data_IF_032243977469
#
_entry.id   IF_032243977469
#
_cell.length_a   1.000
_cell.length_b   1.000
_cell.length_c   1.000
_cell.angle_alpha   90.00
_cell.angle_beta   90.00
_cell.angle_gamma   90.00
#
_symmetry.space_group_name_H-M   'P 1'
#
loop_
_entity.id
_entity.type
_entity.pdbx_description
1 polymer ?
#
# COMPACT_ATOMS: atom_id res chain seq x y z
N UNK A 1 -13.51 -3.51 20.55
CA UNK A 1 -12.29 -2.59 19.98
C UNK A 1 -11.09 -3.34 19.42
N UNK A 2 -10.02 -3.75 20.71
CA UNK A 2 -9.09 -4.16 19.76
C UNK A 2 -8.78 -5.69 19.07
N UNK A 3 -10.11 -6.67 19.24
CA UNK A 3 -10.16 -7.87 18.81
C UNK A 3 -10.77 -7.55 17.15
N UNK A 4 -12.01 -5.86 16.75
CA UNK A 4 -12.45 -5.64 15.59
C UNK A 4 -11.39 -5.01 14.45
N UNK A 5 -9.90 -4.73 14.85
CA UNK A 5 -8.75 -4.00 13.96
C UNK A 5 -7.92 -5.41 13.90
N UNK A 6 -7.61 -6.38 14.59
CA UNK A 6 -6.99 -7.02 14.05
C UNK A 6 -5.78 -6.94 14.34
N UNK A 7 -5.48 -6.28 16.02
CA UNK A 7 -3.99 -5.57 15.57
C UNK A 7 -3.72 -5.99 17.31
N UNK A 8 -2.86 -6.77 17.52
CA UNK A 8 -2.10 -7.09 18.52
C UNK A 8 -1.42 -6.23 19.49
N UNK A 9 -1.26 -6.13 20.83
CA UNK A 9 -0.10 -5.62 21.56
C UNK A 9 1.35 -6.14 20.69
N UNK A 10 1.84 -5.01 20.57
CA UNK A 10 3.16 -5.18 19.89
C UNK A 10 2.91 -4.96 18.17
N UNK A 11 1.79 -4.64 17.62
CA UNK A 11 1.83 -4.71 16.31
C UNK A 11 2.30 -3.60 15.62
N UNK A 12 3.48 -3.22 14.71
CA UNK A 12 3.04 -2.21 13.91
C UNK A 12 2.29 -1.94 13.04
N UNK A 13 1.33 -0.17 13.85
CA UNK A 13 -0.01 0.33 13.08
C UNK A 13 0.34 1.32 12.41
N UNK A 14 -0.49 1.91 10.94
CA UNK A 14 -0.48 3.25 10.49
C UNK A 14 -1.35 3.99 11.34
N UNK A 15 -0.63 5.09 11.50
CA UNK A 15 -1.64 6.03 12.30
C UNK A 15 -1.82 7.42 11.15
N UNK A 16 -2.89 7.63 11.28
CA UNK A 16 -3.24 9.25 10.25
C UNK A 16 -4.26 9.93 10.32
N UNK A 17 -4.38 11.04 10.64
CA UNK A 17 -5.18 12.40 10.87
C UNK A 17 -5.59 12.51 9.40
N UNK A 18 -6.85 12.30 9.37
CA UNK A 18 -8.10 12.66 8.06
C UNK A 18 -9.18 13.25 8.69
N UNK A 19 -9.39 14.32 8.07
CA UNK A 19 -10.60 15.01 8.57
C UNK A 19 -10.78 15.49 9.93
N UNK A 20 -9.85 15.46 10.68
CA UNK A 20 -9.88 15.70 11.98
C UNK A 20 -9.56 14.33 13.07
N UNK A 21 -9.92 13.07 12.12
CA UNK A 21 -10.02 11.90 12.53
C UNK A 21 -9.30 11.04 13.23
N UNK A 22 -8.63 10.63 13.88
CA UNK A 22 -7.31 10.20 13.86
C UNK A 22 -7.91 8.30 13.38
N UNK A 23 -7.55 7.88 12.22
CA UNK A 23 -7.69 6.75 12.02
C UNK A 23 -6.06 5.80 12.53
N UNK A 24 -6.57 4.90 12.78
CA UNK A 24 -5.36 3.48 13.09
C UNK A 24 -5.89 2.48 12.32
N UNK A 25 -4.52 1.88 11.29
CA UNK A 25 -4.93 0.55 10.61
C UNK A 25 -3.53 0.21 10.87
N UNK A 26 -4.01 -1.61 10.82
CA UNK A 26 -2.95 -2.18 10.69
C UNK A 26 -1.89 -2.03 8.99
N UNK A 27 -1.02 -2.62 8.78
CA UNK A 27 -0.36 -2.44 7.58
C UNK A 27 -0.86 -3.94 6.69
N UNK A 28 -1.18 -4.68 6.64
CA UNK A 28 -2.29 -5.39 5.89
C UNK A 28 -3.33 -4.89 5.64
N UNK A 29 -4.19 -4.09 6.32
CA UNK A 29 -5.03 -3.64 6.09
C UNK A 29 -5.09 -2.34 5.14
N UNK A 30 -3.82 -2.07 5.15
CA UNK A 30 -3.81 -0.75 4.71
C UNK A 30 -3.21 -0.71 3.05
N UNK A 31 -2.25 -2.26 3.07
CA UNK A 31 -2.16 -2.78 1.86
C UNK A 31 -2.72 -3.09 1.21
N UNK A 32 -4.07 -3.75 1.35
CA UNK A 32 -5.39 -4.22 0.62
C UNK A 32 -5.93 -2.89 0.50
N UNK A 33 -6.41 -1.34 1.28
CA UNK A 33 -6.42 -0.35 0.34
C UNK A 33 -5.90 0.18 -0.64
N UNK A 34 -5.19 0.11 -0.35
CA UNK A 34 -3.88 1.15 -1.53
C UNK A 34 -3.77 0.06 -2.60
N UNK A 35 -3.81 -1.49 -2.58
CA UNK A 35 -4.47 -2.05 -3.55
C UNK A 35 -5.82 -2.03 -4.23
N UNK A 36 -6.82 -1.73 -3.92
CA UNK A 36 -7.85 -1.59 -4.12
C UNK A 36 -8.18 -0.56 -5.23
N UNK A 37 -7.43 0.36 -4.35
CA UNK A 37 -7.31 2.03 -5.32
C UNK A 37 -6.73 1.77 -6.50
N UNK A 38 -5.75 1.22 -6.82
CA UNK A 38 -4.43 1.40 -7.65
C UNK A 38 -5.29 0.14 -8.49
N UNK A 39 -6.11 -0.87 -8.45
CA UNK A 39 -6.63 -1.53 -9.06
C UNK A 39 -7.98 -0.90 -9.88
N UNK A 40 -8.22 0.36 -9.53
CA UNK A 40 -9.34 0.81 -10.52
C UNK A 40 -8.26 1.56 -11.78
N UNK A 41 -7.15 1.68 -11.67
CA UNK A 41 -6.38 2.78 -12.70
C UNK A 41 -5.64 1.72 -13.25
N UNK A 42 -5.10 0.23 -12.95
CA UNK A 42 -4.07 -0.56 -13.05
C UNK A 42 -4.77 -2.16 -13.68
N UNK A 43 -4.55 -2.36 -15.45
CA UNK A 43 -5.17 -3.83 -15.62
C UNK A 43 -5.04 -4.25 -14.87
N UNK A 44 -5.82 -5.77 -15.08
CA UNK A 44 -5.59 -7.34 -13.60
C UNK A 44 -4.83 -7.56 -14.48
N UNK A 45 -3.35 -8.16 -14.08
CA UNK A 45 -2.99 -9.08 -14.81
C UNK A 45 -1.30 -8.32 -15.22
N UNK A 46 -1.06 -6.78 -15.02
CA UNK A 46 0.00 -6.41 -14.90
C UNK A 46 0.56 -5.87 -13.62
N UNK A 47 1.89 -6.34 -13.70
CA UNK A 47 3.09 -6.28 -12.22
C UNK A 47 3.87 -4.54 -13.04
N UNK A 48 2.60 -3.25 -12.95
CA UNK A 48 3.28 -2.04 -12.65
C UNK A 48 4.99 -2.17 -12.26
N UNK A 49 4.97 -2.67 -11.02
CA UNK A 49 6.69 -2.62 -10.45
C UNK A 49 7.57 -3.19 -11.32
N UNK A 50 7.39 -4.13 -12.11
CA UNK A 50 7.96 -5.23 -13.09
C UNK A 50 8.11 -4.29 -14.08
N UNK A 51 7.11 -3.09 -14.45
CA UNK A 51 7.56 -2.24 -16.03
C UNK A 51 8.77 -1.22 -15.47
N UNK A 52 7.89 -0.46 -14.03
CA UNK A 52 8.97 0.25 -13.96
C UNK A 52 10.47 -0.09 -13.23
N UNK A 53 10.61 -1.46 -12.78
CA UNK A 53 12.16 -1.54 -12.42
C UNK A 53 12.45 -1.81 -13.83
N UNK A 54 11.86 -2.65 -14.85
CA UNK A 54 12.15 -2.64 -15.91
C UNK A 54 13.02 -1.36 -16.73
N UNK A 55 12.15 -0.47 -16.65
CA UNK A 55 12.08 0.85 -17.41
C UNK A 55 13.36 1.66 -16.38
N UNK A 56 13.13 1.76 -15.15
CA UNK A 56 14.71 2.10 -14.63
C UNK A 56 16.03 1.54 -14.58
N UNK A 57 16.24 -0.09 -14.80
CA UNK A 57 17.37 -0.20 -15.40
C UNK A 57 17.53 -0.13 -17.27
N UNK A 58 16.55 0.07 -17.69
CA UNK A 58 17.04 0.75 -18.98
C UNK A 58 17.46 1.79 -19.14
N UNK A 59 17.12 3.09 -18.22
CA UNK A 59 17.48 4.03 -17.91
C UNK A 59 18.79 4.04 -17.48
N UNK A 60 19.49 2.74 -15.99
CA UNK A 60 20.72 2.98 -15.97
C UNK A 60 21.74 2.88 -17.21
N UNK A 61 21.15 1.69 -17.90
CA UNK A 61 22.09 1.22 -18.92
C UNK A 61 22.22 2.41 -20.12
N UNK A 62 21.64 3.54 -20.15
CA UNK A 62 22.10 4.17 -21.26
C UNK A 62 22.36 5.77 -20.81
N UNK A 63 22.79 5.72 -19.28
CA UNK A 63 23.88 6.90 -18.76
C UNK A 63 25.04 5.53 -18.80
#
# INVERSE_FOLDING_TARGET
MRRELGITTGDTVLVDVDDGELRVRSVPKALERARAILRKYVPAGVGLADELIAERRREAERE
#
